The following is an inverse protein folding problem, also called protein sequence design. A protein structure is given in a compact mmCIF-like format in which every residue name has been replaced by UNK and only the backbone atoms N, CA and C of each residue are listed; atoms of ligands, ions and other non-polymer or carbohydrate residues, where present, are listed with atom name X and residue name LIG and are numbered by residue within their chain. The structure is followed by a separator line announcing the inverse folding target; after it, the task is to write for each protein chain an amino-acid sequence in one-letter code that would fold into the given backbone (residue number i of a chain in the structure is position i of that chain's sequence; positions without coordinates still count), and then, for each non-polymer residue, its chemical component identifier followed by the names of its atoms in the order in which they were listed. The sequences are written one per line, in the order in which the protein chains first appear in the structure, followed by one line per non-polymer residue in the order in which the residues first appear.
data_IF_295898525942
#
_entry.id   IF_295898525942
#
_cell.length_a   1.000
_cell.length_b   1.000
_cell.length_c   1.000
_cell.angle_alpha   90.00
_cell.angle_beta   90.00
_cell.angle_gamma   90.00
#
_symmetry.space_group_name_H-M   'P 1'
#
loop_
_entity.id
_entity.type
_entity.pdbx_description
1 polymer ?
#
# COMPACT_ATOMS: atom_id res chain seq x y z
N UNK A 1 -12.18 -24.33 3.23
CA UNK A 1 -12.15 -22.86 2.57
C UNK A 1 -10.55 -22.15 2.98
N UNK A 2 -9.46 -22.14 1.92
CA UNK A 2 -8.33 -21.11 2.15
C UNK A 2 -8.42 -20.10 2.96
N UNK A 3 -7.93 -19.39 3.99
CA UNK A 3 -7.76 -18.49 4.31
C UNK A 3 -7.60 -16.83 3.27
N UNK A 4 -7.94 -16.21 3.26
CA UNK A 4 -7.34 -14.87 2.52
C UNK A 4 -6.37 -14.37 2.85
N UNK A 5 -5.04 -14.58 1.72
CA UNK A 5 -4.53 -13.16 2.19
C UNK A 5 -4.34 -12.28 2.37
N UNK A 6 -3.62 -11.99 3.69
CA UNK A 6 -3.83 -10.70 4.17
C UNK A 6 -2.74 -9.87 3.44
N UNK A 7 -2.73 -9.04 3.07
CA UNK A 7 -1.76 -7.51 2.88
C UNK A 7 -1.41 -6.64 4.05
N UNK A 8 -2.05 -6.14 4.99
CA UNK A 8 -2.28 -5.20 6.21
C UNK A 8 -3.43 -5.27 6.69
N UNK A 9 -3.54 -5.39 8.06
CA UNK A 9 -4.63 -4.75 8.94
C UNK A 9 -4.02 -3.73 10.36
N UNK A 10 -4.71 -2.43 10.19
CA UNK A 10 -4.98 -1.66 11.30
C UNK A 10 -4.60 -1.76 12.88
N UNK A 11 -5.05 -3.41 13.21
CA UNK A 11 -4.52 -3.69 14.58
C UNK A 11 -3.56 -4.35 14.51
N UNK A 12 -2.92 -4.59 13.92
CA UNK A 12 -1.20 -5.08 13.78
C UNK A 12 -0.32 -4.05 14.06
N UNK A 13 -0.81 -2.79 14.29
CA UNK A 13 -0.30 -2.22 14.28
C UNK A 13 -0.57 -0.84 15.81
N UNK A 14 -1.96 -0.84 16.31
CA UNK A 14 -2.20 -0.26 17.19
C UNK A 14 -1.49 -0.30 18.70
N UNK A 15 -0.21 -1.24 18.70
CA UNK A 15 0.66 -1.27 19.73
C UNK A 15 1.43 -0.42 19.65
N UNK A 16 2.03 -0.05 18.30
CA UNK A 16 3.06 0.99 17.92
C UNK A 16 3.07 2.19 18.05
N UNK A 17 1.32 2.27 17.14
CA UNK A 17 0.81 3.77 17.44
C UNK A 17 0.68 4.27 18.46
N UNK A 18 0.25 4.04 20.02
CA UNK A 18 -0.16 3.79 20.77
C UNK A 18 1.47 4.21 21.87
N UNK A 19 2.50 3.43 21.37
CA UNK A 19 3.40 3.70 22.16
C UNK A 19 4.20 5.32 21.34
N UNK A 20 3.76 5.62 20.21
CA UNK A 20 4.30 6.87 19.87
C UNK A 20 3.20 7.87 20.04
N UNK A 21 2.19 7.52 20.81
CA UNK A 21 1.19 8.93 21.63
C UNK A 21 0.04 9.35 20.22
N UNK A 22 0.26 8.47 19.22
CA UNK A 22 -0.91 8.72 18.05
C UNK A 22 -2.11 8.32 18.00
N UNK A 23 -2.95 8.83 17.29
CA UNK A 23 -4.32 8.09 17.10
C UNK A 23 -4.24 7.19 16.76
N UNK A 24 -5.04 5.97 16.87
CA UNK A 24 -5.58 4.83 16.23
C UNK A 24 -5.98 4.73 14.47
N UNK A 25 -5.97 6.17 13.88
CA UNK A 25 -6.54 6.14 12.29
C UNK A 25 -5.17 6.16 11.75
N UNK A 26 -3.92 6.39 11.95
CA UNK A 26 -2.94 6.46 12.12
C UNK A 26 -2.26 4.84 11.60
N UNK A 27 -2.33 4.01 12.38
CA UNK A 27 -2.31 2.78 11.91
C UNK A 27 -2.83 2.09 10.62
N UNK A 28 -3.57 2.54 9.84
CA UNK A 28 -4.04 2.47 8.57
C UNK A 28 -3.39 3.30 7.43
N UNK A 29 -2.97 4.77 7.80
CA UNK A 29 -2.32 5.63 6.93
C UNK A 29 -1.43 4.61 5.62
N UNK A 30 -0.50 3.99 6.38
CA UNK A 30 0.29 3.47 4.95
C UNK A 30 -0.38 2.89 4.38
N UNK A 31 -1.08 2.00 4.74
CA UNK A 31 -1.94 0.65 3.49
C UNK A 31 -3.20 1.58 2.80
N UNK A 32 -3.69 2.64 3.12
CA UNK A 32 -4.80 3.32 2.81
C UNK A 32 -4.07 4.16 1.31
N UNK A 33 -3.07 4.30 1.23
CA UNK A 33 -2.74 4.74 0.00
C UNK A 33 -2.80 4.00 -1.24
N UNK A 34 -1.83 2.91 -0.66
CA UNK A 34 -2.44 1.66 -1.81
C UNK A 34 -3.91 0.81 -2.16
N UNK A 35 -4.69 1.54 -1.21
CA UNK A 35 -5.85 0.97 -1.52
C UNK A 35 -6.87 2.04 -2.40
N UNK A 36 -6.54 3.18 -2.26
CA UNK A 36 -6.79 3.98 -2.83
C UNK A 36 -6.17 3.98 -4.62
N UNK A 37 -5.06 3.95 -4.23
CA UNK A 37 -4.49 3.49 -5.86
C UNK A 37 -5.33 2.73 -6.30
N UNK A 38 -5.41 1.46 -5.89
CA UNK A 38 -6.19 0.47 -6.71
C UNK A 38 -7.46 0.65 -6.75
N UNK A 39 -8.30 1.94 -6.08
CA UNK A 39 -9.58 2.48 -6.42
C UNK A 39 -9.43 3.03 -8.07
N UNK A 40 -8.42 3.97 -8.00
CA UNK A 40 -8.01 4.70 -9.18
C UNK A 40 -7.34 4.35 -10.33
N UNK A 41 -7.20 2.77 -10.09
CA UNK A 41 -6.59 1.96 -11.32
C UNK A 41 -7.48 1.07 -11.44
N UNK A 42 -8.56 0.83 -11.59
CA UNK A 42 -9.54 -0.86 -11.34
C UNK A 42 -9.42 -1.80 -10.99
N UNK A 43 -8.31 -1.64 -10.11
CA UNK A 43 -7.39 -2.69 -9.99
C UNK A 43 -8.25 -3.74 -8.12
N UNK A 44 -9.54 -2.69 -8.14
CA UNK A 44 -10.40 -3.59 -7.59
C UNK A 44 -11.09 -4.71 -7.77
N UNK A 45 -11.85 -5.53 -6.88
CA UNK A 45 -12.68 -6.89 -7.30
C UNK A 45 -13.79 -6.78 -7.86
N UNK A 46 -14.54 -7.34 -9.08
CA UNK A 46 -16.44 -6.84 -8.81
C UNK A 46 -16.79 -7.19 -7.95
N UNK A 47 -16.33 -8.16 -6.65
CA UNK A 47 -16.97 -8.19 -5.64
C UNK A 47 -16.94 -6.86 -4.74
N UNK A 48 -16.14 -6.10 -4.10
CA UNK A 48 -15.80 -5.21 -3.42
C UNK A 48 -17.14 -4.00 -3.81
N UNK A 49 -16.43 -3.45 -5.62
CA UNK A 49 -17.33 -2.60 -6.21
C UNK A 49 -18.82 -3.29 -6.55
N UNK A 50 -19.23 -4.08 -6.17
CA UNK A 50 -20.73 -4.27 -6.57
C UNK A 50 -21.55 -3.97 -4.89
N UNK A 51 -20.57 -4.58 -3.72
CA UNK A 51 -21.07 -4.39 -2.33
C UNK A 51 -21.33 -2.73 -2.02
N UNK A 52 -20.24 -1.91 -2.34
CA UNK A 52 -20.50 -0.35 -2.01
C UNK A 52 -20.01 0.33 -3.48
N UNK A 53 -20.98 0.25 -3.93
CA UNK A 53 -20.75 0.97 -5.44
C UNK A 53 -20.64 2.48 -5.23
N UNK A 54 -20.85 2.84 -4.21
CA UNK A 54 -21.55 4.51 -4.35
C UNK A 54 -19.99 4.77 -3.35
N UNK A 55 -19.37 4.07 -2.81
CA UNK A 55 -18.22 4.38 -1.98
C UNK A 55 -17.13 4.10 -2.90
N UNK A 56 -16.67 3.65 -3.93
CA UNK A 56 -16.45 2.99 -4.96
C UNK A 56 -15.54 4.53 -5.64
N UNK A 57 -17.35 4.96 -6.48
CA UNK A 57 -17.22 6.12 -7.10
C UNK A 57 -16.95 7.16 -6.52
N UNK A 58 -17.86 7.12 -5.15
CA UNK A 58 -17.16 8.66 -4.03
C UNK A 58 -15.80 9.13 -3.69
N UNK A 59 -14.86 7.78 -3.91
CA UNK A 59 -13.86 7.82 -3.61
C UNK A 59 -12.33 8.48 -5.08
N UNK A 60 -13.30 7.69 -5.92
CA UNK A 60 -13.02 8.30 -7.94
C UNK A 60 -13.21 9.73 -8.04
N UNK A 61 -14.46 10.12 -7.32
CA UNK A 61 -14.37 11.59 -7.83
C UNK A 61 -14.19 12.44 -6.96
N UNK A 62 -13.17 11.73 -5.67
CA UNK A 62 -13.20 12.94 -4.84
C UNK A 62 -14.19 13.26 -3.77
N UNK A 63 -14.86 12.62 -3.76
CA UNK A 63 -16.42 13.14 -2.72
C UNK A 63 -16.04 12.53 -1.89
N UNK A 64 -15.30 11.06 -1.26
CA UNK A 64 -15.00 10.44 0.20
C UNK A 64 -13.64 10.07 -0.23
N UNK A 65 -13.28 10.15 1.53
CA UNK A 65 -11.71 9.96 1.52
C UNK A 65 -11.88 8.16 1.37
N UNK A 66 -10.62 7.65 0.85
CA UNK A 66 -10.38 6.72 0.82
C UNK A 66 -10.10 5.71 2.50
N UNK A 67 -9.74 6.91 3.22
CA UNK A 67 -9.73 6.22 4.43
C UNK A 67 -11.07 5.67 5.38
N UNK A 68 -12.17 6.69 5.04
CA UNK A 68 -13.78 6.71 5.44
C UNK A 68 -14.17 5.34 4.82
N UNK A 69 -13.86 5.37 3.49
CA UNK A 69 -14.30 3.79 2.81
C UNK A 69 -12.93 2.63 3.10
N UNK A 70 -11.97 2.66 3.73
CA UNK A 70 -11.65 1.83 4.44
C UNK A 70 -11.82 1.71 5.85
N UNK A 71 -12.59 2.61 6.27
CA UNK A 71 -13.01 2.52 7.32
C UNK A 71 -14.68 0.99 7.71
N UNK A 72 -15.01 1.42 6.69
CA UNK A 72 -15.87 0.40 6.38
C UNK A 72 -15.26 -1.39 6.24
N UNK A 73 -14.54 -1.59 5.90
CA UNK A 73 -13.64 -2.64 5.46
C UNK A 73 -12.84 -2.91 6.37
N UNK A 74 -13.61 -2.51 7.83
CA UNK A 74 -12.21 -2.96 8.95
C UNK A 74 -11.07 -2.79 8.92
N UNK A 75 -10.60 -1.76 8.46
CA UNK A 75 -8.92 -1.11 8.10
C UNK A 75 -8.28 -2.77 7.62
N UNK A 76 -8.84 -3.11 6.97
CA UNK A 76 -8.19 -4.14 6.56
C UNK A 76 -8.10 -4.46 5.02
N UNK A 77 -6.97 -4.80 4.16
CA UNK A 77 -6.81 -5.03 3.04
C UNK A 77 -6.32 -6.64 2.58
N UNK A 78 -7.24 -7.79 2.04
CA UNK A 78 -6.96 -8.84 1.84
C UNK A 78 -7.08 -8.79 0.00
N UNK A 79 -6.63 -10.21 -0.48
CA UNK A 79 -6.83 -10.55 -1.51
C UNK A 79 -8.11 -10.35 -2.30
N UNK A 80 -8.98 -10.73 -1.78
CA UNK A 80 -10.04 -10.85 -1.77
C UNK A 80 -10.87 -9.31 -2.53
N UNK A 81 -10.53 -8.61 -1.82
CA UNK A 81 -10.48 -7.20 -2.43
C UNK A 81 -10.28 -6.41 -3.73
N UNK A 82 -9.25 -7.55 -4.30
CA UNK A 82 -7.88 -6.89 -5.08
C UNK A 82 -8.93 -8.28 -6.33
N UNK A 83 -8.15 -7.28 -7.82
CA UNK A 83 -8.64 -8.45 -9.26
C UNK A 83 -7.35 -8.98 -9.12
N UNK A 84 -7.26 -10.29 -10.16
CA UNK A 84 -6.18 -11.37 -10.25
C UNK A 84 -4.97 -10.41 -10.01
N UNK A 85 -5.15 -9.40 -11.20
CA UNK A 85 -3.91 -8.13 -11.65
C UNK A 85 -3.59 -7.55 -10.29
N UNK A 86 -4.30 -7.10 -9.76
CA UNK A 86 -4.48 -6.23 -8.21
C UNK A 86 -3.79 -6.54 -7.13
N UNK A 87 -3.81 -8.09 -7.33
CA UNK A 87 -2.92 -9.22 -6.39
C UNK A 87 -1.99 -9.18 -6.96
N UNK A 88 -2.02 -10.07 -8.43
CA UNK A 88 -0.05 -10.38 -8.76
C UNK A 88 0.75 -9.41 -8.43
N UNK A 89 0.35 -7.56 -8.85
CA UNK A 89 1.25 -6.94 -8.26
C UNK A 89 1.30 -6.40 -7.04
N UNK A 90 0.28 -6.67 -6.29
CA UNK A 90 0.44 -6.52 -4.90
C UNK A 90 1.23 -7.59 -4.00
N UNK A 91 0.63 -8.89 -4.16
CA UNK A 91 1.53 -10.22 -3.93
C UNK A 91 3.70 -9.41 -4.47
N UNK A 92 3.92 -9.07 -5.20
CA UNK A 92 5.23 -8.40 -5.57
C UNK A 92 5.93 -7.13 -5.12
N UNK A 93 4.80 -6.23 -4.48
CA UNK A 93 5.20 -5.06 -4.18
C UNK A 93 5.62 -5.04 -2.46
N UNK A 94 4.37 -5.93 -1.75
CA UNK A 94 4.40 -6.40 -0.44
C UNK A 94 5.07 -6.77 -0.09
N UNK A 95 5.82 -7.86 -1.04
CA UNK A 95 6.86 -9.01 -0.67
C UNK A 95 7.54 -8.93 0.72
N UNK A 96 7.67 -9.37 1.68
CA UNK A 96 8.92 -9.58 2.65
C UNK A 96 9.99 -9.12 2.02
N UNK A 97 10.78 -9.73 1.25
CA UNK A 97 12.09 -9.53 1.24
C UNK A 97 12.87 -9.09 -0.29
N UNK A 98 11.77 -8.96 -0.82
CA UNK A 98 12.09 -8.16 -2.51
C UNK A 98 11.00 -7.29 -2.65
N UNK A 99 9.81 -6.77 -2.01
CA UNK A 99 8.92 -6.03 -2.51
C UNK A 99 9.64 -4.17 -2.04
N UNK A 100 8.90 -3.46 -2.12
CA UNK A 100 8.99 -2.17 -1.77
C UNK A 100 8.33 -1.48 -1.55
N UNK A 101 7.52 -1.53 -1.26
CA UNK A 101 6.32 -0.80 -1.09
C UNK A 101 6.48 0.21 0.64
N UNK A 102 7.15 -0.26 1.30
CA UNK A 102 7.57 0.16 2.60
C UNK A 102 8.65 1.08 2.43
N UNK A 103 9.82 1.11 1.48
CA UNK A 103 10.84 1.60 1.41
C UNK A 103 10.74 2.46 0.51
N UNK A 104 9.85 2.68 -0.60
CA UNK A 104 9.37 3.56 -1.20
C UNK A 104 8.71 4.43 -0.39
N UNK A 105 7.77 4.28 0.09
CA UNK A 105 6.69 5.13 1.51
C UNK A 105 7.84 6.08 2.04
N UNK A 106 8.06 5.10 2.44
CA UNK A 106 9.56 5.77 3.40
C UNK A 106 10.52 6.75 2.84
N UNK A 107 10.93 6.46 1.84
CA UNK A 107 12.11 7.38 0.67
C UNK A 107 10.78 8.44 0.73
N UNK A 108 10.10 8.20 0.11
CA UNK A 108 8.92 9.35 -0.57
C UNK A 108 8.32 10.27 0.46
N UNK A 109 8.05 9.60 1.50
CA UNK A 109 6.89 10.80 2.55
C UNK A 109 7.87 10.76 4.12
N UNK A 110 7.95 10.03 4.33
CA UNK A 110 9.30 10.52 6.21
C UNK A 110 9.61 11.03 6.47
N UNK A 111 10.93 11.67 5.37
CA UNK A 111 11.63 13.04 5.61
C UNK A 111 11.97 12.86 6.78
N UNK A 112 11.81 13.78 7.76
CA UNK A 112 12.26 14.00 9.02
C UNK A 112 11.23 13.31 9.97
N UNK A 113 10.09 12.90 9.94
CA UNK A 113 9.22 12.09 10.93
C UNK A 113 9.71 11.23 11.52
N UNK A 114 8.94 11.17 13.08
CA UNK A 114 9.84 9.78 13.49
C UNK A 114 9.90 8.76 13.32
N UNK A 115 8.78 8.38 12.49
CA UNK A 115 8.29 6.86 12.23
C UNK A 115 7.26 7.16 10.81
N UNK A 116 7.11 5.89 9.98
CA UNK A 116 5.82 5.72 9.36
C UNK A 116 4.66 6.17 9.76
N UNK A 117 4.23 5.81 10.68
CA UNK A 117 2.85 6.19 11.37
C UNK A 117 2.48 7.43 11.41
N UNK A 118 3.34 8.83 11.50
CA UNK A 118 3.21 9.55 11.64
C UNK A 118 3.51 10.54 10.33
N UNK A 119 3.48 9.58 9.32
CA UNK A 119 3.06 10.38 7.92
C UNK A 119 1.27 10.42 7.74
N UNK A 120 0.48 11.70 7.73
CA UNK A 120 -0.54 12.03 7.26
C UNK A 120 -0.96 11.36 5.73
N UNK A 121 -2.13 11.15 5.97
CA UNK A 121 -2.73 10.18 5.06
C UNK A 121 -3.97 11.96 4.20
N UNK A 122 -3.28 12.11 3.01
CA UNK A 122 -3.82 13.69 2.57
C UNK A 122 -3.13 13.85 0.93
N UNK A 123 -3.59 14.73 0.43
CA UNK A 123 -3.58 14.89 -0.97
C UNK A 123 -1.77 14.99 -1.61
N UNK A 124 -1.11 15.53 -0.72
CA UNK A 124 -0.04 15.82 -0.85
C UNK A 124 0.36 14.43 -0.87
N UNK A 125 0.74 14.01 0.43
CA UNK A 125 1.29 12.68 0.51
C UNK A 125 0.44 11.77 -0.57
N UNK A 126 -0.67 11.54 -0.97
CA UNK A 126 -1.08 10.92 -1.80
C UNK A 126 -0.33 11.03 -3.16
N UNK A 127 -0.42 12.19 -3.71
CA UNK A 127 0.00 12.34 -4.70
C UNK A 127 1.28 12.16 -5.35
N UNK A 128 2.57 12.16 -4.23
CA UNK A 128 3.34 12.28 -4.29
C UNK A 128 3.78 10.15 -4.22
N UNK A 129 3.45 9.75 -3.57
CA UNK A 129 3.45 8.33 -3.63
C UNK A 129 2.46 7.52 -4.39
N UNK A 130 1.67 8.25 -5.33
CA UNK A 130 1.09 7.57 -6.23
C UNK A 130 2.00 7.71 -7.75
N UNK A 131 2.35 8.61 -8.11
CA UNK A 131 3.85 8.57 -8.65
C UNK A 131 4.67 7.64 -8.77
N UNK A 132 5.35 7.04 -7.83
CA UNK A 132 6.05 6.26 -7.32
C UNK A 132 4.81 4.94 -7.75
N UNK A 133 4.00 4.36 -7.05
CA UNK A 133 3.39 3.46 -7.16
C UNK A 133 2.99 2.71 -8.88
N UNK A 134 2.65 4.18 -10.10
CA UNK A 134 2.46 4.57 -11.17
C UNK A 134 4.13 4.01 -12.12
N UNK A 135 4.77 4.40 -11.19
CA UNK A 135 6.08 3.78 -11.67
C UNK A 135 6.48 2.53 -11.62
N UNK A 136 6.05 2.18 -10.38
CA UNK A 136 6.85 0.92 -10.15
C UNK A 136 5.19 -0.61 -11.20
N UNK A 137 4.45 -0.22 -11.00
CA UNK A 137 3.41 -0.88 -11.81
C UNK A 137 3.87 -0.96 -12.91
N UNK A 138 4.21 0.13 -13.51
CA UNK A 138 4.24 0.19 -15.27
C UNK A 138 5.97 -0.88 -15.55
N UNK A 139 7.04 -0.66 -14.54
CA UNK A 139 8.00 -1.44 -14.58
C UNK A 139 7.79 -2.96 -13.80
N UNK A 140 6.82 -2.99 -12.98
CA UNK A 140 6.24 -4.70 -12.82
C UNK A 140 5.97 -5.07 -14.28
N UNK A 141 4.76 -4.45 -14.91
CA UNK A 141 4.36 -4.97 -16.17
C UNK A 141 5.21 -5.19 -17.54
N UNK A 142 6.10 -4.55 -17.47
CA UNK A 142 6.99 -4.81 -18.68
C UNK A 142 8.45 -5.96 -18.43
N UNK A 143 7.91 -6.27 -17.15
CA UNK A 143 9.43 -6.80 -16.17
C UNK A 143 10.54 -6.33 -16.17
N UNK A 144 10.49 -5.25 -16.85
CA UNK A 144 12.09 -4.36 -15.97
C UNK A 144 10.93 -4.08 -14.33
N UNK A 145 11.36 -4.98 -13.68
CA UNK A 145 11.79 -4.57 -12.07
C UNK A 145 13.01 -4.98 -11.85
N UNK A 146 13.33 -3.76 -11.75
CA UNK A 146 15.39 -3.85 -11.79
C UNK A 146 15.47 -4.37 -11.05
N UNK A 147 16.26 -5.34 -11.71
CA UNK A 147 16.71 -7.03 -10.58
C UNK A 147 17.87 -5.86 -9.50
N UNK A 148 17.04 -6.50 -8.23
CA UNK A 148 17.88 -6.05 -6.61
C UNK A 148 19.48 -6.73 -7.52
N UNK A 149 20.13 -5.42 -7.73
CA UNK A 149 21.67 -5.60 -7.97
C UNK A 149 21.91 -6.46 -6.07
N UNK A 150 21.94 -7.50 -6.29
CA UNK A 150 22.74 -8.25 -5.35
C UNK A 150 23.70 -7.67 -4.83
N UNK A 151 24.00 -6.87 -3.60
CA UNK A 151 25.07 -6.58 -3.09
C UNK A 151 26.66 -7.31 -3.16
N UNK A 152 26.95 -7.12 -4.18
CA UNK A 152 28.20 -7.18 -4.02
C UNK A 152 29.10 -7.92 -3.61
N UNK A 153 29.26 -8.89 -2.66
CA UNK A 153 29.88 -9.54 -1.83
C UNK A 153 31.29 -8.90 -1.59
N UNK A 154 31.64 -8.23 -0.84
CA UNK A 154 33.42 -7.54 -0.59
C UNK A 154 33.95 -8.26 -0.76
N UNK A 155 33.87 -9.95 -0.28
CA UNK A 155 34.63 -10.75 -0.07
C UNK A 155 35.53 -11.27 -1.53
N UNK A 156 34.84 -11.01 -2.44
CA UNK A 156 35.18 -11.34 -3.86
C UNK A 156 36.76 -10.86 -4.87
N UNK A 157 37.38 -10.12 -4.13
CA UNK A 157 38.80 -9.69 -4.31
C UNK A 157 39.87 -9.95 -3.74
N UNK A 158 40.06 -10.54 -2.91
CA UNK A 158 41.11 -11.90 -2.13
C UNK A 158 41.32 -12.77 -2.96
N UNK A 159 42.05 -12.54 -3.90
CA UNK A 159 42.56 -14.12 -4.42
C UNK A 159 44.15 -13.66 -5.10
#
# INVERSE_FOLDING_TARGET
MNQPKVYDKAKWHFETVDQHGLPEEHASHHIVFFFRWCIENDFVSEWLRTEWPEDYAAVRDGQLSALDYFEKLDLCLIDDMLTDEGNAFASAYFEYETGRYIDDLLATLKGDLPSEYHIPFNEDTYGRLRQVMDSRYAAWKTGNVASVSKKRKWWQFWK
#
